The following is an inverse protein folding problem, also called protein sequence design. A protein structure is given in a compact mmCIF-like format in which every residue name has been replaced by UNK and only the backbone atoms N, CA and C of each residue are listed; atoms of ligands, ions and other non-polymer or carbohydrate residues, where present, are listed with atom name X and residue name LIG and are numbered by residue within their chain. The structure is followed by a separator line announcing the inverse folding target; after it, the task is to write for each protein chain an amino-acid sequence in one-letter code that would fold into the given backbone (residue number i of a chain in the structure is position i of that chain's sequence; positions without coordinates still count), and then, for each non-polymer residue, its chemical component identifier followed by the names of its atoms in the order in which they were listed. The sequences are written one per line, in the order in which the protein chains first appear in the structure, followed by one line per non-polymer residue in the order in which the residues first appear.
data_IF_193627485639
#
_entry.id   IF_193627485639
#
_cell.length_a   1.000
_cell.length_b   1.000
_cell.length_c   1.000
_cell.angle_alpha   90.00
_cell.angle_beta   90.00
_cell.angle_gamma   90.00
#
_symmetry.space_group_name_H-M   'P 1'
#
loop_
_entity.id
_entity.type
_entity.pdbx_description
1 polymer ?
#
# COMPACT_ATOMS: atom_id res chain seq x y z
N UNK A 1 -16.12 -15.85 -9.29
CA UNK A 1 -14.98 -16.01 -9.43
C UNK A 1 -13.84 -15.47 -9.54
N UNK A 2 -13.16 -14.74 -7.98
CA UNK A 2 -11.84 -14.26 -8.33
C UNK A 2 -10.98 -14.81 -9.30
N UNK A 3 -10.57 -14.42 -10.30
CA UNK A 3 -9.49 -14.59 -10.82
C UNK A 3 -7.97 -14.59 -10.14
N UNK A 4 -7.10 -15.18 -10.25
CA UNK A 4 -5.65 -15.27 -10.07
C UNK A 4 -5.31 -14.06 -10.74
N UNK A 5 -5.62 -13.61 -11.81
CA UNK A 5 -5.12 -12.08 -12.42
C UNK A 5 -5.42 -11.13 -11.67
N UNK A 6 -6.71 -10.93 -10.96
CA UNK A 6 -7.11 -9.94 -10.03
C UNK A 6 -6.45 -9.82 -9.33
N UNK A 7 -5.87 -11.03 -8.14
CA UNK A 7 -4.82 -11.22 -7.54
C UNK A 7 -3.55 -10.22 -7.47
N UNK A 8 -3.10 -11.03 -8.66
CA UNK A 8 -1.91 -10.73 -9.14
C UNK A 8 -1.86 -9.30 -9.58
N UNK A 9 -3.15 -8.42 -10.23
CA UNK A 9 -3.21 -6.65 -10.27
C UNK A 9 -2.84 -5.85 -9.29
N UNK A 10 -3.93 -6.34 -7.75
CA UNK A 10 -4.26 -5.76 -6.30
C UNK A 10 -2.39 -5.64 -5.89
N UNK A 11 -1.78 -7.41 -6.08
CA UNK A 11 -0.20 -7.38 -5.34
C UNK A 11 0.78 -6.24 -6.27
N UNK A 12 0.90 -6.39 -7.70
CA UNK A 12 1.59 -5.30 -8.41
C UNK A 12 1.19 -3.71 -8.10
N UNK A 13 0.01 -3.41 -7.67
CA UNK A 13 -0.66 -2.21 -7.06
C UNK A 13 -0.34 -1.64 -5.72
N UNK A 14 -0.20 -3.12 -4.88
CA UNK A 14 0.50 -2.70 -3.30
C UNK A 14 1.75 -2.87 -3.00
N UNK A 15 2.84 -3.24 -4.18
CA UNK A 15 3.61 -3.49 -4.68
C UNK A 15 4.79 -1.41 -4.68
N UNK A 16 3.59 -1.28 -5.81
CA UNK A 16 4.00 0.22 -5.91
C UNK A 16 4.19 0.96 -4.89
N UNK A 17 2.63 1.26 -4.61
CA UNK A 17 2.83 1.66 -3.01
C UNK A 17 3.43 1.40 -1.96
N UNK A 18 3.60 0.23 -1.95
CA UNK A 18 5.07 -0.12 -0.88
C UNK A 18 6.50 0.90 -1.20
N UNK A 19 6.56 1.18 -2.93
CA UNK A 19 7.61 1.88 -3.05
C UNK A 19 7.58 3.18 -2.44
N UNK A 20 6.48 3.85 -2.45
CA UNK A 20 6.15 5.91 -2.04
C UNK A 20 6.48 5.43 -0.70
N UNK A 21 5.99 4.34 0.41
CA UNK A 21 5.66 4.28 1.64
C UNK A 21 7.56 4.13 2.02
N UNK A 22 8.16 3.40 1.64
CA UNK A 22 9.59 3.00 1.90
C UNK A 22 10.13 4.76 1.39
N UNK A 23 10.15 5.27 0.72
CA UNK A 23 10.37 6.50 0.39
C UNK A 23 10.21 7.78 1.33
N UNK A 24 9.09 7.38 1.53
CA UNK A 24 8.25 8.40 2.89
C UNK A 24 8.93 8.23 4.25
N UNK A 25 8.89 7.21 4.35
CA UNK A 25 9.63 6.64 5.78
C UNK A 25 11.20 7.27 5.93
N UNK A 26 12.02 6.88 5.23
CA UNK A 26 13.54 7.63 4.47
C UNK A 26 13.13 9.18 4.92
N UNK A 27 12.30 9.93 4.16
CA UNK A 27 12.15 11.45 4.56
C UNK A 27 11.51 11.78 5.80
N UNK A 28 10.63 11.10 6.55
CA UNK A 28 10.55 11.17 8.04
C UNK A 28 11.76 10.79 8.87
N UNK A 29 12.60 9.81 8.78
CA UNK A 29 13.85 9.64 9.07
C UNK A 29 14.29 10.52 8.81
N UNK A 30 15.08 11.15 8.73
CA UNK A 30 15.96 12.53 7.83
C UNK A 30 15.45 13.71 8.26
N UNK A 31 14.27 13.84 8.87
CA UNK A 31 13.93 14.60 9.11
C UNK A 31 13.41 14.65 10.91
N UNK A 32 14.15 13.23 11.57
CA UNK A 32 14.12 13.10 12.66
C UNK A 32 13.06 13.21 13.52
N UNK A 33 11.58 12.96 12.95
CA UNK A 33 10.34 12.44 13.87
C UNK A 33 9.96 11.65 14.19
N UNK A 34 10.17 11.12 15.18
CA UNK A 34 10.71 9.64 16.22
C UNK A 34 9.28 9.34 16.68
N UNK A 35 8.22 10.38 16.74
CA UNK A 35 6.54 10.02 17.30
C UNK A 35 5.78 9.43 15.75
N UNK A 36 6.73 9.20 14.67
CA UNK A 36 6.20 8.72 13.86
C UNK A 36 6.78 7.61 13.35
N UNK A 37 7.54 7.36 13.89
CA UNK A 37 8.38 6.25 13.31
C UNK A 37 7.29 4.86 13.98
N UNK A 38 7.28 4.61 14.89
CA UNK A 38 6.78 3.48 16.05
C UNK A 38 4.94 3.31 15.01
N UNK A 39 4.07 4.61 14.80
CA UNK A 39 2.65 4.04 14.03
C UNK A 39 3.47 4.24 12.41
N UNK A 40 4.64 4.10 11.63
CA UNK A 40 4.99 3.75 10.69
C UNK A 40 5.44 2.70 10.46
N UNK A 41 6.26 2.11 11.19
CA UNK A 41 6.73 0.57 11.02
C UNK A 41 5.99 -0.72 11.25
N UNK A 42 4.72 0.22 12.83
CA UNK A 42 3.69 -1.16 12.69
C UNK A 42 2.70 -0.97 11.18
N UNK A 43 2.06 -0.08 10.48
CA UNK A 43 1.55 0.00 9.37
C UNK A 43 2.19 0.09 8.08
N UNK A 44 3.58 -0.15 8.40
CA UNK A 44 4.71 -1.01 7.13
C UNK A 44 4.27 -2.43 7.52
N UNK A 45 4.85 -2.97 8.50
CA UNK A 45 4.94 -4.29 8.97
C UNK A 45 3.50 -4.75 8.78
N UNK A 46 2.44 -4.35 8.49
CA UNK A 46 0.94 -5.26 8.84
C UNK A 46 1.09 -4.90 7.26
N UNK A 47 1.16 -3.89 6.38
CA UNK A 47 0.74 -3.86 4.62
C UNK A 47 2.16 -4.65 4.42
N UNK A 48 3.21 -5.16 4.32
CA UNK A 48 4.15 -6.19 4.05
C UNK A 48 3.63 -7.85 4.82
N UNK A 49 2.66 -7.70 5.42
CA UNK A 49 1.89 -9.08 5.97
C UNK A 49 1.26 -9.48 4.52
N UNK A 50 0.21 -8.54 4.41
CA UNK A 50 -0.84 -8.18 2.74
C UNK A 50 0.16 -8.61 1.67
N UNK A 51 0.87 -7.95 1.47
CA UNK A 51 2.18 -8.71 0.59
C UNK A 51 2.51 -9.75 0.22
N UNK A 52 2.74 -10.36 1.16
CA UNK A 52 3.60 -11.95 1.47
C UNK A 52 2.46 -12.53 1.43
N UNK A 53 1.55 -12.62 1.96
CA UNK A 53 0.17 -13.44 1.58
C UNK A 53 0.13 -13.68 0.33
N UNK A 54 -0.32 -12.48 -0.58
CA UNK A 54 -0.33 -12.34 -1.89
C UNK A 54 0.47 -13.03 -2.60
N UNK A 55 1.71 -13.01 -2.40
CA UNK A 55 2.98 -13.71 -2.82
C UNK A 55 3.07 -15.13 -2.64
N UNK A 56 2.22 -15.98 -1.72
CA UNK A 56 2.43 -17.08 -1.54
C UNK A 56 1.28 -17.64 -2.11
N UNK A 57 0.28 -16.73 -2.41
CA UNK A 57 -1.21 -17.43 -3.10
C UNK A 57 -0.94 -17.23 -4.85
N UNK A 58 -0.11 -16.46 -5.26
CA UNK A 58 0.60 -16.36 -6.41
C UNK A 58 1.33 -17.13 -7.02
N UNK A 59 2.37 -17.75 -5.73
CA UNK A 59 3.46 -18.46 -6.06
C UNK A 59 4.48 -17.36 -6.85
N UNK A 60 4.83 -16.46 -6.32
CA UNK A 60 5.73 -15.53 -7.04
C UNK A 60 6.49 -15.47 -5.93
N UNK A 61 8.27 -15.38 -6.76
CA UNK A 61 9.44 -15.59 -5.85
C UNK A 61 9.36 -14.44 -5.03
N UNK A 62 10.53 -14.56 -4.26
CA UNK A 62 10.60 -13.98 -2.98
C UNK A 62 11.75 -12.66 -4.16
N UNK A 63 12.99 -12.73 -4.38
CA UNK A 63 13.84 -12.00 -5.38
C UNK A 63 12.87 -11.04 -6.15
N UNK A 64 11.74 -11.66 -6.93
CA UNK A 64 11.22 -11.02 -7.88
C UNK A 64 11.45 -9.10 -7.86
N UNK A 65 11.93 -8.49 -8.27
CA UNK A 65 11.98 -7.11 -8.39
C UNK A 65 10.65 -6.64 -8.83
N UNK A 66 9.89 -5.81 -8.15
CA UNK A 66 8.44 -5.14 -8.16
C UNK A 66 9.14 -3.65 -9.28
N UNK A 67 8.72 -3.31 -10.25
CA UNK A 67 8.93 -1.44 -10.17
C UNK A 67 8.11 -0.86 -10.07
N UNK A 68 8.03 0.43 -10.31
CA UNK A 68 6.98 1.17 -9.69
C UNK A 68 6.29 1.21 -10.88
N UNK A 69 4.63 1.24 -10.69
CA UNK A 69 4.02 1.66 -12.12
C UNK A 69 3.97 2.77 -12.32
N UNK A 70 3.60 3.08 -13.62
CA UNK A 70 3.26 4.45 -14.07
C UNK A 70 1.69 5.05 -13.90
N UNK A 71 1.28 5.82 -13.72
CA UNK A 71 -0.25 6.24 -13.50
C UNK A 71 -1.06 5.66 -14.73
N UNK A 72 -0.21 5.96 -15.99
CA UNK A 72 -1.40 4.92 -16.81
C UNK A 72 -1.75 3.37 -16.26
N UNK A 73 -0.66 2.76 -16.18
CA UNK A 73 -0.84 1.18 -15.80
C UNK A 73 -1.48 1.00 -14.65
N UNK A 74 -1.12 2.10 -13.67
CA UNK A 74 -2.52 2.13 -12.32
C UNK A 74 -3.54 1.96 -12.87
N UNK A 75 -4.36 2.94 -13.34
CA UNK A 75 -5.59 3.48 -13.69
C UNK A 75 -6.16 2.16 -14.72
N UNK A 76 -4.89 1.14 -15.63
CA UNK A 76 -5.59 0.22 -16.39
C UNK A 76 -5.60 -0.77 -15.38
N UNK A 77 -5.59 -0.68 -13.92
CA UNK A 77 -5.49 -1.83 -13.26
C UNK A 77 -6.44 -1.70 -13.04
N UNK A 78 -7.28 -0.47 -12.10
CA UNK A 78 -8.14 0.02 -11.29
C UNK A 78 -9.37 0.03 -11.92
N UNK A 79 -9.33 0.23 -13.14
CA UNK A 79 -10.15 -0.44 -14.17
C UNK A 79 -10.99 -1.59 -14.00
N UNK A 80 -10.11 -2.81 -14.40
CA UNK A 80 -10.32 -4.06 -14.34
C UNK A 80 -10.83 -4.61 -12.80
N UNK A 81 -10.90 -3.79 -11.56
CA UNK A 81 -10.72 -4.41 -10.17
C UNK A 81 -12.57 -3.96 -9.87
N UNK A 82 -13.28 -4.72 -8.95
CA UNK A 82 -14.51 -4.94 -8.71
C UNK A 82 -14.47 -3.12 -7.94
N UNK A 83 -15.92 -2.65 -8.25
CA UNK A 83 -16.07 -0.99 -7.55
C UNK A 83 -15.65 -0.98 -6.34
N UNK A 84 -15.80 -2.17 -5.56
CA UNK A 84 -15.34 -1.94 -4.11
C UNK A 84 -13.96 -2.08 -3.48
N UNK A 85 -13.29 -3.04 -4.51
CA UNK A 85 -11.79 -3.06 -4.27
C UNK A 85 -10.96 -1.66 -5.18
N UNK A 86 -11.67 -1.42 -6.19
CA UNK A 86 -10.99 -0.20 -7.05
C UNK A 86 -11.23 1.32 -5.78
N UNK A 87 -12.11 1.37 -5.32
CA UNK A 87 -12.43 2.39 -4.49
C UNK A 87 -11.39 2.71 -3.49
N UNK A 88 -11.39 1.48 -2.52
CA UNK A 88 -10.52 1.41 -1.86
C UNK A 88 -8.96 1.15 -1.90
N UNK A 89 -8.48 0.71 -3.03
CA UNK A 89 -6.93 0.91 -3.65
C UNK A 89 -7.17 2.35 -4.58
N UNK A 90 -7.72 3.21 -4.93
CA UNK A 90 -7.70 4.70 -5.23
C UNK A 90 -7.03 5.15 -3.98
N UNK A 91 -7.95 5.15 -3.10
CA UNK A 91 -7.70 5.85 -1.57
C UNK A 91 -6.06 5.19 -0.68
N UNK A 92 -5.76 4.12 -0.96
CA UNK A 92 -4.45 3.64 -0.51
C UNK A 92 -3.20 4.39 -1.61
N UNK A 93 -3.58 4.44 -2.94
CA UNK A 93 -2.70 5.40 -3.90
C UNK A 93 -2.73 6.63 -3.17
N UNK A 94 -3.77 7.31 -3.38
CA UNK A 94 -4.18 9.11 -2.86
C UNK A 94 -3.44 9.29 -1.25
N UNK A 95 -3.35 8.17 -0.54
CA UNK A 95 -3.06 8.34 0.77
C UNK A 95 -1.79 8.61 1.07
N UNK A 96 -0.77 6.94 0.11
CA UNK A 96 0.77 7.26 0.34
C UNK A 96 0.95 8.57 -0.30
N UNK A 97 0.55 8.82 -1.78
CA UNK A 97 0.99 9.98 -2.71
C UNK A 97 1.40 11.23 -1.57
N UNK A 98 0.09 11.59 -0.69
CA UNK A 98 -0.42 12.57 0.40
C UNK A 98 1.09 12.07 1.75
N UNK A 99 0.99 11.01 1.90
CA UNK A 99 2.04 11.05 2.72
C UNK A 99 3.84 10.90 2.08
N UNK A 100 3.97 10.87 1.02
CA UNK A 100 5.41 11.19 0.15
C UNK A 100 5.26 12.73 0.47
N UNK A 101 4.46 13.07 -0.52
CA UNK A 101 4.51 14.97 -0.36
C UNK A 101 4.56 15.35 1.07
N UNK A 102 4.21 14.73 2.05
CA UNK A 102 4.15 16.12 3.71
C UNK A 102 5.03 15.72 4.29
N UNK A 103 5.31 14.04 3.72
CA UNK A 103 6.42 13.63 4.67
C UNK A 103 7.74 14.52 4.52
N UNK A 104 7.90 15.76 3.55
CA UNK A 104 9.29 16.69 3.15
C UNK A 104 8.80 17.98 4.19
N UNK A 105 7.57 18.12 4.49
CA UNK A 105 6.86 19.77 4.93
C UNK A 105 6.09 20.16 5.81
N UNK A 106 5.98 18.91 6.09
CA UNK A 106 4.63 19.59 6.92
C UNK A 106 5.01 18.81 8.28
N UNK A 107 4.07 19.23 9.52
CA UNK A 107 3.67 18.70 10.74
C UNK A 107 3.29 17.04 10.88
N UNK A 108 4.05 16.67 12.32
CA UNK A 108 3.80 15.35 12.54
C UNK A 108 2.69 15.01 12.68
N UNK A 109 1.55 15.56 13.50
CA UNK A 109 0.68 14.66 13.93
C UNK A 109 -0.27 14.69 12.35
N UNK A 110 -0.06 15.56 11.29
CA UNK A 110 -1.07 15.41 10.20
C UNK A 110 0.04 14.19 9.30
N UNK A 111 1.00 14.03 9.53
CA UNK A 111 1.74 12.90 9.32
C UNK A 111 0.81 11.50 9.46
N UNK A 112 1.14 11.25 11.33
CA UNK A 112 0.44 10.58 12.25
C UNK A 112 -0.85 9.90 11.45
N UNK A 113 -1.73 11.26 11.28
CA UNK A 113 -2.95 10.84 10.56
C UNK A 113 -2.86 10.10 9.62
N UNK A 114 -2.27 10.74 8.24
CA UNK A 114 -2.09 9.79 7.20
C UNK A 114 -1.50 8.42 7.25
N UNK A 115 -0.74 7.97 8.18
CA UNK A 115 -0.57 6.73 8.27
C UNK A 115 -1.21 6.06 9.17
N UNK A 116 -2.12 6.47 10.06
CA UNK A 116 -3.58 5.73 10.33
C UNK A 116 -4.43 5.45 9.83
N UNK A 117 -4.31 6.38 8.31
CA UNK A 117 -5.48 6.65 7.08
C UNK A 117 -5.08 5.60 6.46
N UNK A 118 -3.76 5.28 6.24
CA UNK A 118 -3.31 3.97 5.39
C UNK A 118 -3.43 2.82 5.92
N UNK A 119 -3.21 2.73 7.62
CA UNK A 119 -2.98 1.20 8.06
C UNK A 119 -4.38 0.99 8.46
N UNK A 120 -5.50 1.46 8.18
CA UNK A 120 -7.29 1.32 8.34
C UNK A 120 -7.57 0.78 6.80
N UNK A 121 -7.21 1.80 5.76
CA UNK A 121 -7.14 0.90 4.32
C UNK A 121 -6.85 -0.38 4.07
N UNK A 122 -5.19 -0.75 4.73
CA UNK A 122 -4.66 -2.06 4.84
C UNK A 122 -5.23 -3.19 5.50
N UNK A 123 -6.21 -3.23 6.78
CA UNK A 123 -7.26 -3.85 6.91
C UNK A 123 -8.44 -3.60 5.86
N UNK A 124 -8.79 -2.89 5.31
CA UNK A 124 -10.06 -3.16 4.70
C UNK A 124 -9.68 -4.18 3.33
N UNK A 125 -8.38 -3.98 3.03
CA UNK A 125 -7.87 -4.75 1.96
C UNK A 125 -7.69 -6.05 2.68
N UNK A 126 -6.89 -6.87 3.44
CA UNK A 126 -6.60 -7.60 4.30
C UNK A 126 -8.34 -8.51 4.50
N UNK A 127 -8.67 -8.07 5.14
CA UNK A 127 -10.71 -8.23 5.11
C UNK A 127 -10.99 -8.44 3.83
N UNK A 128 -10.96 -7.96 2.45
CA UNK A 128 -11.50 -8.08 1.08
C UNK A 128 -10.82 -9.24 0.57
N UNK A 129 -9.62 -9.16 0.96
CA UNK A 129 -8.48 -10.74 0.13
C UNK A 129 -8.81 -11.98 0.96
N UNK A 130 -9.51 -11.70 2.54
CA UNK A 130 -9.68 -12.97 3.06
C UNK A 130 -10.66 -13.74 2.79
N UNK A 131 -11.97 -12.89 2.40
CA UNK A 131 -13.26 -13.18 1.92
C UNK A 131 -13.22 -13.80 0.32
N UNK A 132 -12.39 -13.17 -0.28
CA UNK A 132 -11.56 -14.28 -1.15
C UNK A 132 -11.23 -15.48 -1.60
N UNK A 133 -10.09 -15.60 -0.42
CA UNK A 133 -9.70 -16.65 -0.76
C UNK A 133 -10.62 -17.95 -0.05
N UNK A 134 -10.71 -17.38 1.35
CA UNK A 134 -11.78 -18.52 1.74
C UNK A 134 -13.39 -18.61 1.02
#
# INVERSE_FOLDING_TARGET
MVSKDMLRDIYKLLQSVRLDLVESFYRIKDRKLREAYDPFAFMLLKYDKIIQFLRRILDEDLYTKHQKLSPQEVEEIILKLPLDVASTIRNLIQASKLLKEFSSSTSTPYIISIIKSINDIADDIAKYLDKIVN
#
